data_IF_577350616893
#
_entry.id   IF_577350616893
#
_cell.length_a   1.000
_cell.length_b   1.000
_cell.length_c   1.000
_cell.angle_alpha   90.00
_cell.angle_beta   90.00
_cell.angle_gamma   90.00
#
_symmetry.space_group_name_H-M   'P 1'
#
loop_
_entity.id
_entity.type
_entity.pdbx_description
1 polymer ?
#
# COMPACT_ATOMS: atom_id res chain seq x y z
N UNK A 1 34.50 11.41 -4.03
CA UNK A 1 33.96 11.85 -5.62
C UNK A 1 34.42 9.91 -5.90
N UNK A 2 33.11 9.69 -5.69
CA UNK A 2 32.88 7.95 -6.25
C UNK A 2 32.75 8.16 -7.95
N UNK A 3 33.75 7.53 -8.54
CA UNK A 3 34.33 7.39 -10.25
C UNK A 3 33.44 6.46 -10.53
N UNK A 4 32.48 6.48 -11.03
CA UNK A 4 31.31 5.39 -11.69
C UNK A 4 32.40 4.95 -13.18
N UNK A 5 32.41 3.42 -13.25
CA UNK A 5 33.11 2.77 -14.39
C UNK A 5 32.01 2.14 -15.30
N UNK A 6 32.07 2.45 -16.45
CA UNK A 6 31.13 1.61 -17.36
C UNK A 6 32.23 0.06 -18.10
N UNK A 7 31.71 -1.11 -17.54
CA UNK A 7 32.85 -2.01 -18.50
C UNK A 7 32.56 -1.86 -19.83
N UNK A 8 33.33 -1.84 -20.68
CA UNK A 8 33.99 -1.72 -22.09
C UNK A 8 32.93 -3.37 -22.91
N UNK A 9 33.10 -4.25 -22.30
CA UNK A 9 32.28 -5.60 -22.52
C UNK A 9 30.93 -5.50 -22.36
N UNK A 10 30.25 -5.78 -21.11
CA UNK A 10 28.90 -5.97 -20.74
C UNK A 10 28.14 -4.68 -20.74
N UNK A 11 28.90 -3.48 -20.35
CA UNK A 11 27.82 -2.31 -20.47
C UNK A 11 27.51 -1.77 -19.08
N UNK A 12 27.55 -2.98 -18.41
CA UNK A 12 26.82 -2.66 -16.74
C UNK A 12 27.69 -1.42 -15.63
N UNK A 13 27.26 -0.77 -15.22
CA UNK A 13 27.83 0.04 -14.47
C UNK A 13 28.13 -0.46 -13.32
N UNK A 14 29.28 -0.34 -12.61
CA UNK A 14 29.52 -0.81 -11.07
C UNK A 14 29.67 0.32 -10.33
N UNK A 15 28.42 0.61 -9.56
CA UNK A 15 27.85 2.14 -8.69
C UNK A 15 29.13 1.60 -7.24
N UNK A 16 29.68 0.46 -7.12
CA UNK A 16 29.79 0.16 -6.43
C UNK A 16 31.33 -0.49 -6.33
N UNK A 17 32.56 0.11 -6.65
CA UNK A 17 33.87 -0.33 -6.48
C UNK A 17 34.32 -0.34 -4.52
N UNK A 18 33.79 -2.17 -4.31
CA UNK A 18 34.47 -2.13 -2.79
C UNK A 18 36.25 -2.22 -3.03
N UNK A 19 36.65 -1.48 -1.97
CA UNK A 19 37.89 -1.14 -2.33
C UNK A 19 39.06 -2.78 -2.70
N UNK A 20 38.47 -3.63 -2.24
CA UNK A 20 39.07 -5.04 -3.13
C UNK A 20 38.86 -5.40 -4.56
N UNK A 21 37.95 -4.45 -5.23
CA UNK A 21 38.23 -5.01 -6.39
C UNK A 21 38.30 -3.80 -7.38
N UNK A 22 39.82 -3.42 -8.09
CA UNK A 22 40.26 -2.63 -9.02
C UNK A 22 39.84 -2.97 -10.13
N UNK A 23 38.90 -1.93 -10.55
CA UNK A 23 38.68 -2.12 -12.12
C UNK A 23 40.23 -3.37 -12.99
N UNK A 24 39.63 -3.54 -14.00
CA UNK A 24 40.63 -4.49 -14.98
C UNK A 24 41.05 -3.56 -15.92
N UNK A 25 42.26 -3.06 -16.07
CA UNK A 25 42.34 -2.18 -17.65
C UNK A 25 42.30 -3.30 -18.38
N UNK A 26 41.23 -2.40 -19.60
CA UNK A 26 41.30 -3.48 -21.01
C UNK A 26 42.42 -3.94 -21.49
N UNK A 27 43.40 -3.31 -21.72
CA UNK A 27 45.15 -3.39 -23.04
C UNK A 27 45.46 -4.57 -22.47
N UNK A 28 45.67 -5.44 -20.47
CA UNK A 28 46.24 -6.44 -20.26
C UNK A 28 45.26 -7.47 -20.99
N UNK A 29 44.14 -7.13 -21.17
CA UNK A 29 43.08 -8.47 -21.70
C UNK A 29 42.92 -7.96 -23.30
N UNK A 30 43.89 -7.48 -24.08
CA UNK A 30 43.64 -7.42 -25.43
C UNK A 30 43.24 -8.69 -26.30
N UNK A 31 44.66 -9.37 -26.08
CA UNK A 31 44.87 -10.68 -26.82
C UNK A 31 43.39 -11.36 -26.81
N UNK A 32 43.34 -12.01 -25.18
CA UNK A 32 42.28 -12.49 -25.05
C UNK A 32 40.21 -12.35 -25.69
N UNK A 33 40.11 -10.71 -25.47
CA UNK A 33 39.50 -9.99 -26.20
C UNK A 33 39.28 -10.48 -27.77
N UNK A 34 40.27 -10.00 -28.17
CA UNK A 34 40.69 -10.45 -29.20
C UNK A 34 39.83 -11.66 -30.11
N UNK A 35 40.43 -12.64 -29.23
CA UNK A 35 40.86 -14.26 -29.68
C UNK A 35 39.24 -14.55 -29.19
N UNK A 36 38.26 -14.29 -28.08
CA UNK A 36 37.56 -14.67 -27.51
C UNK A 36 35.70 -13.90 -29.06
N UNK A 37 36.00 -13.10 -28.47
CA UNK A 37 35.08 -11.92 -28.86
C UNK A 37 34.97 -11.69 -30.41
N UNK A 38 36.12 -11.60 -31.05
CA UNK A 38 36.25 -10.61 -32.31
C UNK A 38 36.30 -9.35 -32.23
N UNK A 39 36.86 -8.33 -30.80
CA UNK A 39 36.67 -7.52 -31.12
C UNK A 39 38.33 -6.83 -30.47
N UNK A 40 38.36 -5.21 -31.46
CA UNK A 40 39.42 -5.48 -31.27
C UNK A 40 39.68 -3.77 -30.54
N UNK A 41 40.16 -4.03 -29.74
CA UNK A 41 40.01 -2.64 -28.65
C UNK A 41 41.11 -1.61 -27.95
N UNK A 42 42.89 -2.27 -28.90
CA UNK A 42 43.66 -1.31 -28.78
C UNK A 42 43.22 -0.18 -29.85
N UNK A 43 42.51 0.31 -30.94
CA UNK A 43 41.82 1.51 -31.38
C UNK A 43 40.44 1.54 -30.62
N UNK A 44 40.03 1.48 -29.35
CA UNK A 44 39.07 2.21 -29.04
C UNK A 44 39.10 3.38 -28.66
N UNK A 45 38.07 4.55 -28.98
CA UNK A 45 37.92 5.71 -29.04
C UNK A 45 38.03 5.90 -27.56
N UNK A 46 39.07 7.54 -26.73
CA UNK A 46 38.97 7.60 -25.92
C UNK A 46 37.46 8.09 -25.02
N UNK A 47 36.39 8.04 -25.25
CA UNK A 47 34.97 7.84 -24.91
C UNK A 47 34.56 6.60 -24.76
N UNK A 48 34.97 5.29 -25.12
CA UNK A 48 34.67 4.28 -24.69
C UNK A 48 35.53 3.53 -23.21
N UNK A 49 34.81 2.71 -22.62
CA UNK A 49 35.67 2.73 -21.22
C UNK A 49 37.10 1.83 -21.32
N UNK A 50 38.07 2.76 -20.30
CA UNK A 50 38.97 1.56 -20.40
C UNK A 50 38.88 0.26 -19.31
N UNK A 51 38.40 0.03 -19.17
CA UNK A 51 38.35 -0.88 -18.06
C UNK A 51 37.01 -2.29 -18.02
N UNK A 52 37.22 -3.04 -18.07
CA UNK A 52 36.66 -4.57 -17.88
C UNK A 52 36.19 -4.90 -16.68
N UNK A 53 34.53 -5.09 -16.42
CA UNK A 53 34.29 -5.54 -14.86
C UNK A 53 34.90 -7.18 -14.54
N UNK A 54 34.94 -7.34 -13.08
CA UNK A 54 35.26 -8.70 -12.86
C UNK A 54 34.47 -9.79 -13.02
N UNK A 55 33.72 -9.74 -13.63
CA UNK A 55 32.67 -11.01 -14.24
C UNK A 55 33.51 -11.15 -15.17
N UNK A 56 33.39 -9.78 -16.32
CA UNK A 56 34.13 -10.51 -17.66
C UNK A 56 35.38 -10.82 -17.83
N UNK A 57 36.05 -10.04 -16.45
CA UNK A 57 37.86 -10.98 -16.57
C UNK A 57 37.13 -12.29 -16.12
N UNK A 58 36.92 -12.48 -15.32
CA UNK A 58 36.90 -13.65 -15.14
C UNK A 58 36.61 -15.20 -15.90
N UNK A 59 35.29 -14.61 -16.61
CA UNK A 59 34.72 -15.29 -17.75
C UNK A 59 35.59 -15.62 -18.77
N UNK A 60 36.90 -14.61 -19.61
CA UNK A 60 37.64 -14.66 -20.60
C UNK A 60 38.95 -15.16 -19.65
N UNK A 61 39.48 -15.52 -18.66
CA UNK A 61 40.33 -16.40 -17.65
C UNK A 61 39.48 -17.75 -17.83
N UNK A 62 38.71 -17.83 -18.09
CA UNK A 62 37.81 -19.26 -17.49
C UNK A 62 37.75 -20.21 -19.08
N UNK A 63 37.63 -18.79 -20.09
CA UNK A 63 37.27 -19.27 -21.29
C UNK A 63 39.11 -20.02 -21.91
N UNK A 64 40.10 -18.97 -21.52
CA UNK A 64 41.48 -19.27 -22.23
C UNK A 64 42.06 -20.61 -21.42
N UNK A 65 41.48 -21.08 -19.96
CA UNK A 65 41.84 -21.78 -19.40
C UNK A 65 41.29 -23.42 -20.27
N UNK A 66 40.04 -23.13 -20.91
CA UNK A 66 39.39 -24.03 -21.59
C UNK A 66 39.93 -24.80 -23.02
N UNK A 67 40.00 -22.84 -23.67
CA UNK A 67 40.97 -23.37 -25.25
C UNK A 67 42.52 -24.00 -24.94
N UNK A 68 43.14 -23.62 -23.52
CA UNK A 68 44.08 -24.16 -23.73
C UNK A 68 44.45 -25.78 -23.35
N UNK A 69 42.82 -26.49 -22.68
CA UNK A 69 42.86 -27.58 -22.67
C UNK A 69 41.91 -28.11 -23.77
N UNK A 70 42.23 -27.53 -25.67
CA UNK A 70 41.13 -28.28 -26.50
C UNK A 70 40.12 -28.55 -26.63
N UNK A 71 39.65 -27.53 -25.57
CA UNK A 71 37.84 -28.11 -25.64
C UNK A 71 37.53 -26.77 -26.59
N UNK A 72 36.83 -27.15 -26.93
CA UNK A 72 35.76 -25.79 -27.54
C UNK A 72 34.62 -25.22 -26.62
N UNK A 73 35.69 -24.22 -26.55
CA UNK A 73 34.80 -23.33 -25.62
C UNK A 73 34.25 -22.41 -26.01
N UNK A 74 32.72 -21.88 -25.78
CA UNK A 74 32.16 -20.58 -26.10
C UNK A 74 32.56 -20.25 -24.59
N UNK A 75 32.78 -18.40 -25.09
CA UNK A 75 32.67 -17.27 -23.91
C UNK A 75 30.83 -16.83 -23.96
N UNK A 76 30.40 -17.05 -22.69
CA UNK A 76 29.56 -16.10 -22.95
C UNK A 76 29.17 -14.45 -22.08
N UNK A 77 29.72 -14.03 -22.56
CA UNK A 77 30.07 -12.67 -22.80
C UNK A 77 28.58 -11.93 -23.85
N UNK A 78 27.69 -10.80 -23.92
CA UNK A 78 26.98 -10.11 -24.65
C UNK A 78 27.50 -9.12 -24.37
N UNK A 79 27.99 -8.69 -25.56
CA UNK A 79 28.89 -7.14 -26.24
C UNK A 79 27.93 -6.66 -26.19
N UNK A 80 27.79 -5.68 -25.83
CA UNK A 80 27.46 -3.75 -26.21
C UNK A 80 28.09 -4.00 -27.67
N UNK A 81 27.34 -3.70 -28.70
CA UNK A 81 27.52 -3.11 -29.64
C UNK A 81 27.22 -1.98 -29.43
N UNK A 82 28.30 -0.72 -29.42
CA UNK A 82 28.23 0.52 -29.54
C UNK A 82 28.62 0.76 -31.17
N UNK A 83 27.24 1.13 -31.29
CA UNK A 83 26.96 1.57 -32.75
C UNK A 83 27.88 3.11 -32.78
N UNK A 84 28.53 3.43 -33.74
CA UNK A 84 29.51 4.93 -33.58
C UNK A 84 28.43 5.69 -34.48
N UNK A 85 26.91 5.30 -34.55
CA UNK A 85 26.25 6.18 -35.21
C UNK A 85 25.09 7.17 -34.00
N UNK A 86 25.27 6.69 -32.87
CA UNK A 86 24.37 7.57 -31.92
C UNK A 86 24.67 8.56 -31.51
N UNK A 87 26.17 8.95 -31.46
CA UNK A 87 26.44 10.28 -30.82
C UNK A 87 25.94 11.92 -31.74
N UNK A 88 25.64 11.29 -32.51
CA UNK A 88 25.14 12.59 -33.67
C UNK A 88 23.36 12.86 -33.92
N UNK A 89 22.49 11.84 -33.44
CA UNK A 89 21.20 11.92 -33.36
C UNK A 89 20.48 12.80 -31.79
N UNK A 90 21.55 13.25 -31.20
CA UNK A 90 21.51 13.51 -29.87
C UNK A 90 21.46 15.36 -30.11
N UNK A 91 21.43 16.07 -31.43
CA UNK A 91 21.29 17.40 -31.93
C UNK A 91 19.50 17.79 -31.79
N UNK A 92 18.33 17.01 -32.00
CA UNK A 92 17.23 17.37 -32.13
C UNK A 92 16.48 16.86 -31.15
N UNK A 93 17.15 16.64 -29.97
CA UNK A 93 16.60 16.27 -28.60
C UNK A 93 16.16 17.67 -27.66
N UNK A 94 17.38 18.28 -28.07
CA UNK A 94 17.64 19.27 -26.84
C UNK A 94 16.16 20.64 -26.95
N UNK A 95 16.37 20.88 -27.77
CA UNK A 95 14.80 22.15 -27.85
C UNK A 95 13.65 21.24 -27.24
N UNK A 96 13.58 19.80 -27.47
CA UNK A 96 12.02 19.34 -26.76
C UNK A 96 12.32 19.71 -24.99
N UNK A 97 13.58 19.16 -24.96
CA UNK A 97 13.72 19.17 -23.21
C UNK A 97 13.38 20.63 -22.79
N UNK A 98 14.30 21.39 -23.41
CA UNK A 98 13.88 23.12 -22.93
C UNK A 98 12.77 23.82 -22.96
N UNK A 99 11.79 22.90 -23.65
CA UNK A 99 10.34 23.28 -23.81
C UNK A 99 9.78 23.08 -22.35
N UNK A 100 10.04 21.81 -21.78
CA UNK A 100 9.34 20.94 -20.45
C UNK A 100 10.05 21.94 -19.50
N UNK A 101 11.65 22.22 -19.88
CA UNK A 101 12.01 22.82 -18.34
C UNK A 101 11.67 23.95 -18.11
N UNK A 102 11.37 24.90 -19.42
CA UNK A 102 10.80 26.23 -18.97
C UNK A 102 9.33 26.42 -18.76
N UNK A 103 8.37 24.96 -18.96
CA UNK A 103 7.15 24.96 -18.30
C UNK A 103 7.58 24.30 -16.56
N UNK A 104 8.50 23.53 -16.15
CA UNK A 104 8.61 22.98 -15.15
C UNK A 104 8.98 24.40 -14.64
N UNK A 105 9.49 25.45 -14.83
CA UNK A 105 10.11 26.07 -13.90
C UNK A 105 8.44 27.24 -14.09
N UNK A 106 7.95 27.60 -15.02
CA UNK A 106 6.42 28.47 -15.17
C UNK A 106 5.75 27.50 -13.69
N UNK A 107 5.55 26.07 -13.65
CA UNK A 107 4.94 25.57 -12.64
C UNK A 107 5.51 25.68 -11.06
N UNK A 108 6.73 25.88 -11.12
CA UNK A 108 7.77 25.95 -9.82
C UNK A 108 8.20 25.06 -9.48
N UNK A 109 9.03 24.10 -10.61
CA UNK A 109 9.62 23.04 -10.10
C UNK A 109 11.26 23.57 -10.44
N UNK A 110 12.07 22.67 -10.32
CA UNK A 110 13.50 22.19 -10.43
C UNK A 110 13.92 21.51 -10.79
N UNK A 111 14.10 21.64 -12.01
CA UNK A 111 14.99 20.43 -12.98
C UNK A 111 16.15 20.05 -12.69
N UNK A 112 16.90 19.18 -12.60
CA UNK A 112 18.09 18.28 -12.14
C UNK A 112 17.92 16.95 -13.10
N UNK A 113 19.21 16.99 -13.48
CA UNK A 113 19.95 15.67 -13.73
C UNK A 113 20.64 14.60 -13.32
N UNK A 114 19.98 13.48 -12.95
CA UNK A 114 20.77 12.87 -11.99
C UNK A 114 20.68 10.99 -12.34
N UNK A 115 21.82 10.51 -12.52
CA UNK A 115 22.21 9.17 -13.23
C UNK A 115 21.76 9.32 -14.77
N UNK A 116 21.65 10.26 -15.62
CA UNK A 116 21.52 10.43 -17.01
C UNK A 116 20.10 10.31 -16.79
N UNK A 117 19.08 10.55 -16.25
CA UNK A 117 17.83 10.49 -15.62
C UNK A 117 17.30 12.09 -15.75
N UNK A 118 16.09 13.06 -16.49
CA UNK A 118 16.18 14.19 -15.70
C UNK A 118 14.91 14.41 -15.10
N UNK A 119 14.91 14.88 -13.92
CA UNK A 119 14.58 15.01 -12.57
C UNK A 119 13.76 16.33 -12.61
N UNK A 120 12.38 16.67 -12.69
CA UNK A 120 11.76 17.32 -11.91
C UNK A 120 11.45 17.44 -10.81
N UNK A 121 11.45 18.48 -9.80
CA UNK A 121 11.08 18.12 -8.47
C UNK A 121 10.24 19.51 -7.75
N UNK A 122 9.17 18.82 -7.27
CA UNK A 122 8.78 20.35 -6.98
C UNK A 122 8.71 20.62 -5.32
N UNK A 123 9.30 21.31 -4.74
CA UNK A 123 9.80 21.62 -3.42
C UNK A 123 8.16 22.23 -2.41
N UNK A 124 7.94 22.07 -1.21
CA UNK A 124 7.38 22.83 -0.62
C UNK A 124 7.90 22.93 0.97
N UNK A 125 8.30 24.06 1.59
CA UNK A 125 8.90 24.44 3.07
C UNK A 125 10.38 23.69 2.64
N UNK A 126 11.05 23.78 1.54
CA UNK A 126 12.18 23.33 1.37
C UNK A 126 12.58 21.47 1.61
N UNK A 127 11.64 20.97 1.12
CA UNK A 127 11.00 19.58 1.25
C UNK A 127 10.96 19.08 0.11
N UNK A 128 11.69 17.96 -0.55
CA UNK A 128 10.55 17.45 -1.64
C UNK A 128 9.25 16.59 -1.52
N UNK A 129 8.53 17.58 -2.10
CA UNK A 129 6.91 16.99 -2.07
C UNK A 129 7.22 16.01 -3.28
N UNK A 130 6.95 16.35 -4.40
CA UNK A 130 7.05 15.43 -5.59
C UNK A 130 8.67 15.38 -6.49
N UNK A 131 8.77 14.17 -7.06
CA UNK A 131 9.76 14.45 -8.25
C UNK A 131 9.23 13.40 -8.94
N UNK A 132 9.01 13.95 -10.86
CA UNK A 132 8.88 13.33 -11.83
C UNK A 132 10.37 13.10 -12.79
N UNK A 133 10.83 11.85 -12.61
CA UNK A 133 12.50 11.37 -13.21
C UNK A 133 11.97 10.58 -14.53
N UNK A 134 12.43 11.08 -15.60
CA UNK A 134 12.69 10.72 -16.96
C UNK A 134 14.04 10.28 -17.16
N UNK A 135 14.25 8.71 -17.17
CA UNK A 135 15.34 7.81 -17.80
C UNK A 135 15.48 7.88 -18.96
N UNK A 136 16.45 7.57 -19.90
CA UNK A 136 16.97 8.03 -21.12
C UNK A 136 16.36 7.22 -22.03
N UNK A 137 15.24 5.83 -21.55
CA UNK A 137 14.74 5.40 -22.12
C UNK A 137 13.30 5.38 -22.06
N UNK A 138 13.14 6.49 -21.73
CA UNK A 138 11.51 7.40 -21.66
C UNK A 138 10.67 7.31 -20.38
N UNK A 139 11.52 6.07 -19.45
CA UNK A 139 10.69 4.74 -18.27
C UNK A 139 10.61 6.64 -17.59
N UNK A 140 9.15 6.91 -17.24
CA UNK A 140 8.46 7.74 -16.30
C UNK A 140 8.68 7.07 -14.52
N UNK A 141 9.34 7.76 -13.68
CA UNK A 141 8.71 7.71 -12.64
C UNK A 141 8.42 8.56 -11.32
N UNK A 142 7.32 8.56 -10.84
CA UNK A 142 6.73 9.72 -9.80
C UNK A 142 6.89 9.21 -8.71
N UNK A 143 7.87 9.93 -8.37
CA UNK A 143 7.87 9.85 -6.65
C UNK A 143 7.03 11.08 -6.12
N UNK A 144 6.36 10.54 -4.43
CA UNK A 144 5.53 11.76 -3.86
C UNK A 144 5.97 11.26 -2.83
N UNK A 145 6.37 12.09 -1.73
CA UNK A 145 6.97 12.14 -0.64
C UNK A 145 7.58 10.61 -0.50
N UNK A 146 8.89 10.71 -1.33
CA UNK A 146 9.31 9.27 -1.20
C UNK A 146 9.39 7.92 -1.49
N UNK A 147 7.84 7.90 -1.94
CA UNK A 147 7.26 7.05 -2.54
C UNK A 147 7.00 6.67 -3.98
N UNK A 148 7.42 5.72 -4.93
CA UNK A 148 6.98 5.81 -6.23
C UNK A 148 5.56 5.47 -6.63
N UNK A 149 5.24 6.10 -6.97
CA UNK A 149 3.56 6.01 -7.62
C UNK A 149 3.33 5.34 -8.71
N UNK A 150 2.26 4.59 -8.47
CA UNK A 150 2.28 3.97 -10.26
C UNK A 150 1.32 4.99 -11.17
N UNK A 151 1.77 5.02 -12.57
CA UNK A 151 1.53 5.45 -13.17
C UNK A 151 0.09 5.99 -13.90
N UNK A 152 -0.49 4.27 -13.59
CA UNK A 152 -2.14 4.56 -14.11
C UNK A 152 -3.05 4.85 -13.62
N UNK A 153 -2.51 5.26 -12.09
CA UNK A 153 -3.67 5.67 -11.19
C UNK A 153 -3.32 7.51 -11.85
N UNK A 154 -2.35 8.16 -12.68
CA UNK A 154 -2.36 9.44 -12.63
C UNK A 154 -3.15 9.51 -14.57
N UNK A 155 -2.71 8.99 -15.43
CA UNK A 155 -3.36 9.13 -16.81
C UNK A 155 -3.91 7.52 -17.00
N UNK A 156 -5.39 7.81 -17.58
CA UNK A 156 -6.20 6.76 -17.42
C UNK A 156 -5.98 5.89 -18.63
N UNK A 157 -5.17 6.26 -19.05
CA UNK A 157 -5.08 5.08 -20.98
C UNK A 157 -4.04 5.46 -21.69
N UNK A 158 -2.68 5.57 -21.16
CA UNK A 158 -1.43 5.59 -21.76
C UNK A 158 -0.53 4.65 -21.18
N UNK A 159 0.28 4.16 -22.13
CA UNK A 159 0.48 2.87 -21.57
C UNK A 159 2.49 2.48 -22.00
N UNK A 160 2.89 3.98 -22.81
CA UNK A 160 4.15 4.08 -22.85
C UNK A 160 3.89 5.99 -22.99
N UNK A 161 5.08 6.28 -22.79
CA UNK A 161 5.57 7.53 -22.39
C UNK A 161 6.57 7.47 -23.69
N UNK A 162 6.05 7.84 -24.67
CA UNK A 162 6.87 7.68 -26.51
C UNK A 162 7.01 9.19 -26.82
N UNK A 163 6.38 10.04 -25.85
CA UNK A 163 6.65 11.32 -26.36
C UNK A 163 7.11 12.47 -25.29
N UNK A 164 8.00 13.37 -25.43
CA UNK A 164 7.82 14.64 -24.40
C UNK A 164 6.54 15.33 -24.22
N UNK A 165 5.61 15.12 -25.28
CA UNK A 165 4.15 16.14 -24.99
C UNK A 165 3.64 15.19 -23.76
N UNK A 166 3.59 13.89 -23.67
CA UNK A 166 2.76 13.16 -22.63
C UNK A 166 3.86 13.68 -21.21
N UNK A 167 4.93 14.24 -20.95
CA UNK A 167 5.52 14.59 -19.44
C UNK A 167 5.55 15.66 -19.55
N UNK A 168 4.91 16.83 -20.53
CA UNK A 168 4.30 18.37 -20.16
C UNK A 168 3.09 17.70 -19.60
N UNK A 169 2.14 17.16 -20.37
CA UNK A 169 0.69 16.81 -19.96
C UNK A 169 0.39 16.36 -18.37
N UNK A 170 1.27 15.21 -18.13
CA UNK A 170 1.82 14.88 -16.99
C UNK A 170 2.16 16.02 -16.04
N UNK A 171 2.88 16.86 -16.24
CA UNK A 171 3.73 17.47 -15.23
C UNK A 171 2.17 18.47 -15.13
N UNK A 172 1.75 19.17 -15.73
CA UNK A 172 0.13 20.06 -16.35
C UNK A 172 -0.48 19.50 -14.92
N UNK A 173 -0.97 18.04 -15.06
CA UNK A 173 -1.94 17.20 -14.33
C UNK A 173 -1.50 17.12 -12.54
N UNK A 174 -0.61 16.64 -12.36
CA UNK A 174 -0.05 16.92 -11.07
C UNK A 174 -0.12 18.33 -10.39
N UNK A 175 0.29 19.03 -11.48
CA UNK A 175 0.57 20.58 -10.69
C UNK A 175 -0.74 20.78 -10.22
N UNK A 176 -1.98 20.29 -10.95
CA UNK A 176 -2.96 20.49 -10.20
C UNK A 176 -3.92 19.33 -9.28
N UNK A 177 -2.94 18.55 -9.10
CA UNK A 177 -3.20 17.36 -7.62
C UNK A 177 -2.72 18.18 -6.13
N UNK A 178 -3.32 17.42 -5.55
CA UNK A 178 -3.01 17.49 -4.27
C UNK A 178 -1.99 16.22 -3.89
N UNK A 179 -0.89 16.82 -2.90
CA UNK A 179 -0.38 15.47 -2.17
C UNK A 179 -1.87 15.11 -1.16
N UNK A 180 -2.13 13.81 -1.30
CA UNK A 180 -2.95 13.41 0.07
C UNK A 180 -2.04 13.31 1.57
N UNK A 181 -2.73 14.16 2.04
CA UNK A 181 -1.56 14.09 3.88
C UNK A 181 -1.73 12.59 4.53
N UNK A 182 -2.95 11.62 4.02
CA UNK A 182 -3.55 10.40 4.74
C UNK A 182 -4.47 10.91 6.03
N UNK A 183 -4.10 10.45 7.02
CA UNK A 183 -4.78 10.88 8.60
C UNK A 183 -3.97 10.70 9.41
N UNK A 184 -3.50 11.96 9.42
CA UNK A 184 -2.10 12.50 10.35
C UNK A 184 -2.70 12.82 11.32
N UNK A 185 -4.37 13.50 11.77
CA UNK A 185 -5.03 14.27 12.68
C UNK A 185 -5.40 12.74 13.58
N UNK A 186 -4.86 11.60 13.41
CA UNK A 186 -4.78 9.97 14.36
C UNK A 186 -3.75 9.47 14.48
N UNK A 187 -2.92 10.52 15.07
CA UNK A 187 -1.71 9.86 15.52
C UNK A 187 -1.52 9.38 16.65
N UNK A 188 -2.43 9.69 17.38
CA UNK A 188 -3.10 9.21 19.09
C UNK A 188 -3.16 7.88 19.28
N UNK A 189 -3.72 7.40 18.03
CA UNK A 189 -4.06 5.96 17.84
C UNK A 189 -3.02 5.51 17.60
N UNK A 190 -1.80 5.48 17.06
CA UNK A 190 -0.85 4.65 16.62
C UNK A 190 0.04 4.68 17.69
N UNK A 191 -0.28 5.77 18.43
CA UNK A 191 0.88 5.60 19.99
C UNK A 191 0.41 4.83 21.26
N UNK A 192 -1.42 5.18 21.06
CA UNK A 192 -1.62 4.15 22.20
C UNK A 192 -1.95 2.86 21.76
N UNK A 193 -2.08 2.33 20.45
CA UNK A 193 -2.26 0.70 20.53
C UNK A 193 -0.64 -0.09 19.97
N UNK A 194 0.17 0.89 19.49
CA UNK A 194 1.76 0.24 19.09
C UNK A 194 2.77 1.11 19.73
N UNK A 195 2.84 0.84 20.90
CA UNK A 195 3.84 2.25 21.68
C UNK A 195 5.10 1.88 21.19
N UNK A 196 5.45 0.75 20.29
CA UNK A 196 6.98 0.56 20.11
C UNK A 196 6.97 0.20 18.94
N UNK A 197 6.41 0.23 17.79
CA UNK A 197 5.94 -0.21 16.59
C UNK A 197 5.15 0.76 15.40
N UNK A 198 5.33 0.71 14.71
CA UNK A 198 4.60 1.31 13.46
C UNK A 198 2.98 0.84 13.77
N UNK A 199 2.01 1.40 13.63
CA UNK A 199 0.54 1.03 13.91
C UNK A 199 0.39 0.31 12.69
N UNK A 200 -0.16 -1.18 12.71
CA UNK A 200 -1.07 -1.68 11.30
C UNK A 200 -2.41 -2.04 11.72
N UNK A 201 -3.09 -1.80 10.68
CA UNK A 201 -4.68 -1.58 10.70
C UNK A 201 -5.05 -2.92 9.85
N UNK A 202 -5.50 -4.29 10.36
CA UNK A 202 -5.92 -5.26 9.65
C UNK A 202 -7.67 -5.34 10.06
N UNK A 203 -7.77 -5.93 8.48
CA UNK A 203 -9.33 -6.39 8.09
C UNK A 203 -9.50 -7.88 9.15
N UNK A 204 -10.85 -8.18 9.10
CA UNK A 204 -11.40 -9.56 10.09
C UNK A 204 -10.34 -10.69 9.28
N UNK A 205 -10.16 -10.78 8.33
CA UNK A 205 -8.99 -11.77 7.12
C UNK A 205 -7.53 -11.64 7.93
N UNK A 206 -7.45 -10.99 8.50
CA UNK A 206 -5.99 -10.08 8.88
C UNK A 206 -4.92 -9.41 7.98
N UNK A 207 -5.82 -9.26 6.76
CA UNK A 207 -5.26 -8.75 5.88
C UNK A 207 -4.55 -6.63 6.21
N UNK A 208 -3.83 -6.61 5.81
CA UNK A 208 -3.38 -5.21 5.84
C UNK A 208 -4.18 -4.49 5.37
N UNK A 209 -5.19 -3.15 5.97
CA UNK A 209 -5.78 -2.22 5.01
C UNK A 209 -5.15 -0.72 5.26
N UNK A 210 -4.72 -0.71 6.32
CA UNK A 210 -3.49 0.32 6.53
C UNK A 210 -2.73 0.33 7.52
N UNK A 211 -1.46 1.73 7.21
CA UNK A 211 -0.76 1.12 8.51
C UNK A 211 -0.12 3.01 8.67
N UNK A 212 0.81 3.00 9.95
CA UNK A 212 1.51 3.92 10.26
C UNK A 212 2.80 4.58 8.82
N UNK A 213 2.71 5.45 9.02
CA UNK A 213 4.05 5.71 7.85
C UNK A 213 4.50 7.17 8.49
N UNK A 214 5.62 7.36 8.38
CA UNK A 214 6.59 8.74 8.69
C UNK A 214 6.80 9.00 7.44
N UNK A 215 6.68 9.83 6.83
CA UNK A 215 6.31 10.77 5.70
C UNK A 215 6.94 12.34 5.66
N UNK A 216 8.20 12.72 5.38
CA UNK A 216 8.73 14.35 5.34
C UNK A 216 8.49 14.60 6.66
N UNK A 217 8.61 13.72 7.85
CA UNK A 217 8.87 13.83 9.70
C UNK A 217 7.12 14.10 9.59
N UNK A 218 6.09 13.63 9.03
CA UNK A 218 5.01 13.72 9.70
C UNK A 218 4.67 12.33 10.05
N UNK A 219 3.65 11.99 11.14
CA UNK A 219 3.06 10.51 11.00
C UNK A 219 1.57 10.65 10.66
N UNK A 220 1.53 9.58 9.93
CA UNK A 220 0.31 9.82 9.26
C UNK A 220 -0.20 8.01 9.24
N UNK A 221 -1.44 7.99 9.19
CA UNK A 221 -1.71 6.87 8.90
C UNK A 221 -2.51 6.16 7.51
N UNK A 222 -2.21 5.71 6.64
CA UNK A 222 -2.39 5.42 5.10
C UNK A 222 -2.99 4.26 5.14
N UNK A 223 -3.77 3.82 4.29
CA UNK A 223 -4.19 2.78 3.27
C UNK A 223 -3.33 2.40 2.43
N UNK A 224 -2.67 0.70 2.04
CA UNK A 224 -2.23 0.05 1.53
C UNK A 224 -2.47 1.28 0.03
N UNK A 225 -3.88 0.94 -0.50
CA UNK A 225 -4.66 1.61 -2.11
C UNK A 225 -4.15 2.92 -1.42
N UNK A 226 -3.57 3.60 -0.82
CA UNK A 226 -3.42 5.48 -1.17
C UNK A 226 -3.03 5.51 -2.16
N UNK A 227 -3.62 6.56 -2.74
CA UNK A 227 -3.62 7.37 -4.42
C UNK A 227 -2.12 8.14 -4.10
N UNK A 228 -2.07 8.64 -2.82
CA UNK A 228 -1.08 9.72 -2.40
C UNK A 228 -1.36 11.17 -2.74
N UNK A 229 -1.79 11.13 -4.89
CA UNK A 229 -2.16 11.93 -5.05
C UNK A 229 -3.53 12.10 -5.42
N UNK A 230 -4.19 13.12 -5.51
CA UNK A 230 -5.54 13.24 -5.24
C UNK A 230 -6.22 14.80 -5.90
N UNK A 231 -7.23 15.04 -6.66
CA UNK A 231 -8.28 15.90 -7.45
C UNK A 231 -7.86 17.28 -6.07
N UNK A 232 -7.88 18.08 -6.88
CA UNK A 232 -7.32 19.44 -6.40
C UNK A 232 -9.08 20.27 -5.39
N UNK A 233 -9.88 19.59 -5.73
CA UNK A 233 -11.02 19.65 -4.68
C UNK A 233 -11.21 18.65 -3.91
N UNK A 234 -10.57 17.77 -3.71
CA UNK A 234 -10.35 16.78 -2.78
C UNK A 234 -8.65 16.94 -2.06
N UNK A 235 -9.25 16.75 -0.19
CA UNK A 235 -8.62 16.96 1.00
C UNK A 235 -7.21 15.75 0.75
N UNK A 236 -8.17 14.88 0.23
CA UNK A 236 -7.21 13.05 0.87
C UNK A 236 -7.94 12.39 -0.39
N UNK A 237 -7.03 11.40 -0.74
CA UNK A 237 -7.45 10.21 -1.45
C UNK A 237 -9.18 9.53 -1.14
N UNK A 238 -9.73 8.86 -2.32
CA UNK A 238 -10.95 8.30 -1.86
C UNK A 238 -11.19 7.18 -1.00
N UNK A 239 -9.08 6.69 -1.03
CA UNK A 239 -9.25 5.39 -0.27
C UNK A 239 -8.91 5.68 1.15
N UNK A 240 -8.24 6.85 1.66
CA UNK A 240 -8.45 7.42 2.53
C UNK A 240 -9.18 8.47 3.69
N UNK A 241 -10.20 8.57 2.43
CA UNK A 241 -11.23 9.27 2.97
C UNK A 241 -12.39 8.31 3.44
N UNK A 242 -12.78 7.06 2.82
CA UNK A 242 -13.45 5.86 3.06
C UNK A 242 -12.46 5.38 4.25
N UNK A 243 -11.32 5.58 4.59
CA UNK A 243 -10.95 4.49 5.62
C UNK A 243 -11.08 5.83 7.20
N UNK A 244 -11.10 6.88 6.75
CA UNK A 244 -11.41 7.75 7.93
C UNK A 244 -12.69 7.61 9.38
N UNK A 245 -13.58 6.98 9.05
CA UNK A 245 -14.79 6.78 10.06
C UNK A 245 -14.19 6.25 11.01
N UNK A 246 -13.54 4.74 10.17
CA UNK A 246 -12.96 3.58 11.17
C UNK A 246 -11.87 3.91 12.21
N UNK A 247 -11.46 5.32 11.33
CA UNK A 247 -10.20 5.55 12.69
C UNK A 247 -10.95 6.41 13.81
N UNK A 248 -12.20 7.32 13.49
CA UNK A 248 -12.73 7.86 14.08
C UNK A 248 -13.73 7.08 15.27
N UNK A 249 -14.46 5.75 15.00
CA UNK A 249 -14.59 5.19 15.84
C UNK A 249 -13.86 4.47 16.35
N UNK A 250 -12.75 4.04 15.94
CA UNK A 250 -11.18 3.80 17.09
C UNK A 250 -10.77 4.68 18.31
N UNK A 251 -10.82 6.27 17.78
CA UNK A 251 -10.25 7.16 18.42
C UNK A 251 -11.91 7.16 19.64
N UNK A 252 -12.86 7.09 19.35
CA UNK A 252 -14.28 6.98 20.60
C UNK A 252 -13.92 5.82 21.21
N UNK A 253 -13.69 4.76 20.56
CA UNK A 253 -13.71 3.16 21.77
C UNK A 253 -12.16 3.40 22.53
N UNK A 254 -11.32 4.27 22.09
CA UNK A 254 -9.94 4.43 22.94
C UNK A 254 -10.78 5.31 24.01
N UNK A 255 -11.29 6.20 23.42
CA UNK A 255 -11.34 7.51 25.02
C UNK A 255 -12.34 6.48 25.75
N UNK A 256 -13.60 5.77 25.51
CA UNK A 256 -13.89 4.94 26.37
C UNK A 256 -13.30 4.67 27.04
N UNK A 257 -12.46 3.58 26.21
CA UNK A 257 -11.45 2.55 27.16
C UNK A 257 -10.67 2.67 27.74
N UNK A 258 -10.13 4.42 28.08
CA UNK A 258 -9.35 5.23 28.55
C UNK A 258 -9.95 5.32 29.67
N UNK A 259 -11.11 5.70 29.63
CA UNK A 259 -12.43 6.28 31.15
C UNK A 259 -12.47 4.92 31.72
N UNK A 260 -12.81 3.79 30.78
CA UNK A 260 -12.49 2.64 31.48
C UNK A 260 -11.55 1.62 31.65
N UNK A 261 -10.23 2.22 32.29
CA UNK A 261 -10.01 2.16 33.28
C UNK A 261 -10.59 2.21 34.80
N UNK A 262 -11.93 1.12 34.61
CA UNK A 262 -12.54 1.03 35.16
C UNK A 262 -11.09 0.32 36.67
N UNK A 263 -10.60 1.13 37.24
CA UNK A 263 -10.51 1.05 38.31
C UNK A 263 -11.57 0.70 39.26
N UNK A 264 -11.81 -0.27 39.46
CA UNK A 264 -12.67 -0.56 40.55
C UNK A 264 -12.25 -0.18 41.57
N UNK A 265 -12.28 1.21 41.38
CA UNK A 265 -12.68 2.09 43.14
C UNK A 265 -14.03 1.66 43.35
N UNK A 266 -13.66 1.24 44.52
CA UNK A 266 -14.89 0.94 45.88
C UNK A 266 -15.62 2.21 45.64
N UNK A 267 -17.06 2.28 45.57
CA UNK A 267 -17.97 3.44 45.12
C UNK A 267 -18.22 4.41 46.57
N UNK A 268 -17.29 3.47 47.34
CA UNK A 268 -16.66 4.15 48.48
C UNK A 268 -15.88 5.19 48.60
N UNK A 269 -15.33 5.53 47.45
CA UNK A 269 -14.33 6.62 47.13
C UNK A 269 -14.94 7.72 46.19
N UNK A 270 -15.91 7.27 45.50
CA UNK A 270 -16.17 8.35 44.63
C UNK A 270 -17.14 9.70 45.44
N UNK A 271 -16.85 10.79 44.87
CA UNK A 271 -17.48 12.12 45.59
C UNK A 271 -18.87 11.74 45.01
N UNK A 272 -20.01 12.43 46.12
CA UNK A 272 -21.17 12.68 45.96
C UNK A 272 -21.46 12.79 44.17
N UNK A 273 -21.20 14.00 43.49
CA UNK A 273 -20.90 14.44 42.41
C UNK A 273 -20.60 13.40 41.41
N UNK A 274 -19.64 12.53 41.25
CA UNK A 274 -19.47 11.03 40.65
C UNK A 274 -20.29 10.17 40.48
N UNK A 275 -20.97 10.26 42.12
CA UNK A 275 -21.90 9.14 41.68
C UNK A 275 -23.05 9.26 40.74
N UNK A 276 -23.54 10.62 41.54
CA UNK A 276 -24.48 11.20 40.39
C UNK A 276 -24.73 11.26 38.87
N UNK A 277 -22.95 11.50 38.16
CA UNK A 277 -23.04 11.52 36.91
C UNK A 277 -22.90 9.81 36.31
N UNK A 278 -22.28 9.28 37.33
CA UNK A 278 -22.51 7.51 36.78
C UNK A 278 -24.24 6.96 36.87
N UNK A 279 -24.75 7.84 38.01
CA UNK A 279 -25.78 7.15 37.95
C UNK A 279 -26.86 7.98 36.81
N UNK A 280 -26.37 8.83 35.64
CA UNK A 280 -26.85 9.28 34.82
C UNK A 280 -26.33 8.51 33.40
N UNK A 281 -24.89 8.63 33.43
CA UNK A 281 -24.39 7.13 32.20
C UNK A 281 -24.74 5.82 32.33
N UNK A 282 -24.94 5.52 33.33
CA UNK A 282 -25.89 4.05 33.63
C UNK A 282 -27.06 4.08 32.99
N UNK A 283 -28.15 5.12 33.04
CA UNK A 283 -29.67 5.51 32.94
C UNK A 283 -29.37 5.79 31.32
N UNK A 284 -28.30 6.13 30.88
CA UNK A 284 -28.45 6.97 29.70
C UNK A 284 -28.06 5.27 29.22
N UNK A 285 -26.81 4.40 29.06
CA UNK A 285 -26.59 3.14 28.45
C UNK A 285 -27.87 2.68 28.36
N UNK A 286 -28.76 2.33 29.92
CA UNK A 286 -29.95 1.30 29.79
C UNK A 286 -31.19 1.47 28.67
N UNK A 287 -31.07 3.07 28.52
CA UNK A 287 -32.18 3.27 27.54
C UNK A 287 -31.23 3.70 26.63
N UNK A 288 -30.05 3.56 25.88
CA UNK A 288 -29.86 3.09 24.45
C UNK A 288 -29.37 1.35 24.04
N UNK A 289 -29.17 1.20 24.79
CA UNK A 289 -29.58 -0.83 25.41
C UNK A 289 -30.76 -1.00 25.07
N UNK A 290 -31.90 -0.28 25.76
CA UNK A 290 -33.47 -0.23 25.30
C UNK A 290 -33.84 -0.08 23.93
N UNK A 291 -33.48 0.62 23.26
CA UNK A 291 -33.61 1.19 22.19
C UNK A 291 -32.61 0.39 21.00
N UNK A 292 -31.94 -0.04 21.12
CA UNK A 292 -31.48 -1.47 20.27
C UNK A 292 -31.91 -2.41 20.36
N UNK A 293 -32.32 -2.94 21.56
CA UNK A 293 -33.19 -4.30 22.10
C UNK A 293 -34.01 -3.74 20.90
N UNK A 294 -35.27 -3.17 21.00
CA UNK A 294 -36.42 -2.56 20.31
C UNK A 294 -36.12 -2.72 18.80
N UNK A 295 -35.42 -2.19 18.18
CA UNK A 295 -34.89 -2.39 17.06
C UNK A 295 -34.96 -3.65 16.67
N UNK A 296 -33.57 -4.20 17.31
CA UNK A 296 -33.35 -5.79 16.92
C UNK A 296 -34.97 -6.57 16.88
N UNK A 297 -36.16 -6.48 17.81
CA UNK A 297 -36.77 -6.90 17.82
C UNK A 297 -37.85 -6.45 16.35
N UNK A 298 -38.04 -5.01 16.18
CA UNK A 298 -38.27 -5.21 14.94
C UNK A 298 -38.07 -5.45 13.91
N UNK A 299 -36.65 -5.51 13.65
CA UNK A 299 -36.01 -6.28 12.19
C UNK A 299 -36.21 -7.72 12.70
N UNK A 300 -36.22 -8.48 13.77
CA UNK A 300 -36.40 -10.13 14.11
C UNK A 300 -37.89 -10.28 13.38
N UNK A 301 -38.74 -8.87 13.67
CA UNK A 301 -40.56 -9.67 13.27
C UNK A 301 -40.25 -9.32 11.99
N UNK A 302 -39.73 -8.02 11.04
CA UNK A 302 -39.82 -7.93 9.89
C UNK A 302 -39.05 -9.02 8.90
N UNK A 303 -37.84 -9.80 9.23
CA UNK A 303 -37.28 -10.99 8.69
C UNK A 303 -38.18 -12.01 9.22
N UNK A 304 -39.08 -12.28 9.92
CA UNK A 304 -40.10 -13.36 10.28
C UNK A 304 -41.35 -13.24 9.04
N UNK A 305 -41.21 -12.13 9.20
CA UNK A 305 -43.24 -11.55 8.27
C UNK A 305 -42.15 -11.71 6.65
N UNK A 306 -41.17 -11.86 5.97
CA UNK A 306 -40.77 -11.68 5.08
C UNK A 306 -40.26 -13.09 4.32
N UNK A 307 -39.47 -13.96 5.31
CA UNK A 307 -39.07 -15.25 4.88
C UNK A 307 -39.91 -16.35 5.57
N UNK A 308 -40.30 -16.10 6.44
CA UNK A 308 -41.53 -17.11 7.58
C UNK A 308 -42.34 -17.55 6.72
N UNK A 309 -42.68 -18.93 6.23
CA UNK A 309 -43.84 -19.69 5.40
C UNK A 309 -44.98 -19.57 6.87
N UNK A 310 -45.87 -19.54 6.23
CA UNK A 310 -47.10 -19.49 7.24
C UNK A 310 -47.53 -20.91 6.75
N UNK A 311 -47.75 -21.89 7.83
CA UNK A 311 -47.85 -23.32 7.82
C UNK A 311 -49.65 -22.83 8.20
N UNK A 312 -50.07 -24.21 7.25
CA UNK A 312 -51.38 -24.56 7.06
C UNK A 312 -52.14 -24.88 8.50
N UNK A 313 -53.48 -24.53 8.65
CA UNK A 313 -54.17 -24.66 9.93
C UNK A 313 -53.43 -26.04 10.55
N UNK A 314 -54.15 -27.15 9.65
CA UNK A 314 -53.29 -28.83 9.93
C UNK A 314 -52.41 -28.94 10.18
N UNK A 315 -51.39 -28.34 9.73
CA UNK A 315 -49.76 -28.86 10.13
C UNK A 315 -49.56 -27.73 11.38
N UNK A 316 -50.23 -26.69 11.82
CA UNK A 316 -49.75 -26.08 13.08
C UNK A 316 -50.15 -27.01 13.67
N UNK A 317 -51.31 -27.17 13.99
CA UNK A 317 -51.88 -28.36 14.99
C UNK A 317 -51.19 -29.37 15.56
N UNK A 318 -50.61 -30.16 14.20
CA UNK A 318 -49.34 -31.42 14.19
C UNK A 318 -48.57 -31.08 14.69
N UNK A 319 -48.15 -29.62 14.26
CA UNK A 319 -46.34 -29.43 14.78
C UNK A 319 -47.02 -29.05 16.31
N UNK A 320 -48.12 -28.46 17.21
CA UNK A 320 -48.25 -27.91 18.15
C UNK A 320 -48.35 -28.80 18.76
N UNK A 321 -48.90 -30.46 18.27
CA UNK A 321 -49.08 -32.07 19.14
C UNK A 321 -47.95 -32.51 19.42
N UNK A 322 -46.71 -32.37 18.23
CA UNK A 322 -45.60 -32.96 18.37
C UNK A 322 -44.96 -32.54 19.69
N UNK A 323 -44.67 -31.33 19.58
CA UNK A 323 -43.85 -29.90 20.11
C UNK A 323 -44.20 -30.54 22.06
N UNK A 324 -45.95 -30.62 22.36
CA UNK A 324 -46.34 -30.74 23.30
C UNK A 324 -46.25 -32.52 23.84
N UNK A 325 -46.07 -33.29 22.82
CA UNK A 325 -46.01 -34.74 23.22
C UNK A 325 -43.95 -35.00 23.92
N UNK A 326 -43.39 -33.82 23.16
CA UNK A 326 -41.67 -34.52 23.23
C UNK A 326 -41.34 -33.26 24.68
N UNK A 327 -42.34 -32.34 25.11
CA UNK A 327 -42.20 -31.13 26.20
C UNK A 327 -41.12 -32.27 26.94
N UNK A 328 -41.95 -33.19 27.99
CA UNK A 328 -40.96 -33.74 28.70
C UNK A 328 -39.39 -34.04 28.80
N UNK A 329 -39.68 -35.23 27.49
CA UNK A 329 -38.07 -35.13 26.80
C UNK A 329 -37.04 -34.42 26.34
N UNK A 330 -37.60 -33.07 25.74
CA UNK A 330 -37.06 -31.87 25.46
C UNK A 330 -36.62 -31.19 26.94
N UNK A 331 -36.76 -30.63 27.82
CA UNK A 331 -37.06 -30.25 29.09
C UNK A 331 -36.00 -30.87 30.35
N UNK A 332 -36.32 -32.75 30.06
CA UNK A 332 -35.03 -32.97 30.50
C UNK A 332 -33.76 -33.06 29.91
N UNK A 333 -33.75 -33.37 28.65
CA UNK A 333 -32.41 -33.32 27.81
C UNK A 333 -31.58 -31.81 27.60
N UNK A 334 -32.64 -30.64 28.17
CA UNK A 334 -31.74 -29.47 27.83
C UNK A 334 -31.73 -29.18 29.24
N UNK A 335 -30.21 -28.60 29.70
CA UNK A 335 -29.92 -27.88 30.88
C UNK A 335 -30.70 -26.89 31.29
N UNK A 336 -31.39 -26.50 32.19
CA UNK A 336 -32.05 -25.31 32.49
C UNK A 336 -31.13 -24.06 32.53
N UNK A 337 -32.20 -22.87 31.83
CA UNK A 337 -31.37 -21.68 31.11
C UNK A 337 -30.04 -21.67 30.21
N UNK A 338 -29.74 -23.31 29.65
CA UNK A 338 -29.15 -23.14 28.29
C UNK A 338 -30.36 -22.44 26.94
N UNK A 339 -29.43 -22.07 25.87
CA UNK A 339 -30.15 -21.77 24.55
C UNK A 339 -30.97 -22.54 24.23
N UNK A 340 -30.84 -23.65 24.43
CA UNK A 340 -31.84 -24.32 23.96
C UNK A 340 -32.71 -25.20 24.60
N UNK A 341 -33.04 -24.81 25.96
CA UNK A 341 -34.04 -24.48 26.87
C UNK A 341 -34.68 -23.61 26.80
N UNK A 342 -34.65 -22.08 26.13
CA UNK A 342 -35.43 -21.16 26.12
C UNK A 342 -35.87 -21.15 24.87
N UNK A 343 -35.11 -21.25 24.20
CA UNK A 343 -35.90 -21.43 22.64
C UNK A 343 -36.77 -22.13 22.47
N UNK A 344 -37.05 -23.28 22.94
CA UNK A 344 -37.89 -24.70 22.86
C UNK A 344 -39.44 -24.22 24.15
N UNK A 345 -39.10 -23.31 24.64
CA UNK A 345 -39.94 -23.11 25.60
C UNK A 345 -40.43 -21.99 25.11
N UNK A 346 -40.02 -20.53 24.23
CA UNK A 346 -40.28 -19.63 23.84
C UNK A 346 -41.46 -20.34 22.53
N UNK A 347 -40.98 -21.29 21.82
CA UNK A 347 -41.46 -21.77 21.14
C UNK A 347 -42.83 -22.90 21.16
N UNK A 348 -42.70 -23.23 22.25
CA UNK A 348 -44.24 -24.03 23.14
C UNK A 348 -45.39 -23.03 23.13
N UNK A 349 -44.72 -22.05 24.08
CA UNK A 349 -45.21 -20.64 24.11
C UNK A 349 -45.87 -19.51 23.05
N UNK A 350 -45.31 -19.66 21.67
CA UNK A 350 -45.64 -19.01 20.69
C UNK A 350 -46.93 -19.87 19.84
N UNK A 351 -46.29 -21.09 19.64
CA UNK A 351 -47.60 -21.79 19.22
C UNK A 351 -48.88 -22.35 20.05
N UNK A 352 -48.94 -22.54 21.32
CA UNK A 352 -50.09 -22.26 21.91
C UNK A 352 -50.89 -20.89 22.53
N UNK A 353 -49.91 -19.86 22.04
CA UNK A 353 -50.51 -18.50 21.93
C UNK A 353 -51.64 -18.02 20.57
N UNK A 354 -50.69 -18.91 19.41
CA UNK A 354 -51.48 -18.74 18.35
C UNK A 354 -52.87 -19.15 18.51
N UNK A 355 -52.70 -20.82 18.92
CA UNK A 355 -54.29 -21.15 18.75
C UNK A 355 -55.15 -20.54 19.78
N UNK A 356 -55.24 -19.79 20.55
CA UNK A 356 -56.08 -18.82 21.54
C UNK A 356 -56.34 -17.54 20.81
N UNK A 357 -55.75 -17.53 19.52
CA UNK A 357 -56.11 -16.46 18.62
C UNK A 357 -57.32 -16.43 17.61
N UNK A 358 -57.20 -17.12 17.49
CA UNK A 358 -58.20 -17.64 15.99
C UNK A 358 -60.07 -18.22 17.17
#
# INVERSE_FOLDING_TARGET
MESEFDCRLCGKSEKKITHRHLPCEKSKHARDIKLALNIEIENDPPFLSNFICESCRLKLVRWRKDVNKNKKAKINIEVVEIESGDILSQSQSNSTWQGIESLANELGWVSNIQDGSRCFIKLQEDRVLLSICVDSDLNCRIIVLEKVVKFENILENSTSINDASIVEKLMNKISCMKVCPGNDDFSDICRYRFPSTLAKFRNTEDILIASEEHLAHRTTIRTVACGMLCDSQQERCSNCQVFRPNLFMQRSRMKNNSSETKLTHRLDYMTTGQLKERVLNSRDEIRSLKRKMDSLKEQLSEYCDKLGVKLDIEISESFVSIMKENSDIALSKFKENSPQYILWKQQLEAATKSNLKQ
#
